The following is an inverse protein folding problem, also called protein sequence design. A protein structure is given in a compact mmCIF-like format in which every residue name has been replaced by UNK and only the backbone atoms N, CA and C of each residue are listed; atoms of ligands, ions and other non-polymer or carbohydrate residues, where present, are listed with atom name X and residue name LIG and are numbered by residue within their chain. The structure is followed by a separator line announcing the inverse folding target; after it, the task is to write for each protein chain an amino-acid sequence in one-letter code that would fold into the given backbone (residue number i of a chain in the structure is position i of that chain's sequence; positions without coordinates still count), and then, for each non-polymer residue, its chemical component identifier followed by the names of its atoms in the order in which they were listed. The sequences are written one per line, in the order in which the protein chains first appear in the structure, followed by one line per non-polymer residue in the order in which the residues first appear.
data_IF_812897693622
#
_entry.id   IF_812897693622
#
_cell.length_a   1.000
_cell.length_b   1.000
_cell.length_c   1.000
_cell.angle_alpha   90.00
_cell.angle_beta   90.00
_cell.angle_gamma   90.00
#
_symmetry.space_group_name_H-M   'P 1'
#
loop_
_entity.id
_entity.type
_entity.pdbx_description
1 polymer ?
#
# COMPACT_ATOMS: atom_id res chain seq x y z
N UNK A 1 19.69 50.85 -16.71
CA UNK A 1 20.95 50.29 -15.92
C UNK A 1 21.18 49.43 -16.97
N UNK A 2 22.27 49.19 -17.44
CA UNK A 2 22.96 48.25 -18.08
C UNK A 2 23.38 46.51 -17.34
N UNK A 3 22.52 45.57 -17.17
CA UNK A 3 22.74 44.47 -16.69
C UNK A 3 24.15 43.57 -16.98
N UNK A 4 25.10 43.85 -16.25
CA UNK A 4 26.68 42.82 -16.84
C UNK A 4 26.21 41.23 -17.10
N UNK A 5 25.82 40.66 -18.30
CA UNK A 5 25.26 39.16 -18.93
C UNK A 5 26.37 38.22 -18.47
N UNK A 6 27.86 39.02 -18.15
CA UNK A 6 28.84 38.23 -18.11
C UNK A 6 29.34 37.45 -16.74
N UNK A 7 28.48 38.17 -15.81
CA UNK A 7 28.55 37.69 -14.72
C UNK A 7 27.39 36.22 -14.40
N UNK A 8 28.35 35.39 -13.66
CA UNK A 8 27.64 33.84 -13.71
C UNK A 8 25.66 34.44 -12.38
N UNK A 9 24.86 33.93 -13.68
CA UNK A 9 23.67 33.96 -12.65
C UNK A 9 23.60 33.14 -11.20
N UNK A 10 22.69 33.22 -10.18
CA UNK A 10 22.22 32.65 -9.32
C UNK A 10 22.34 31.48 -9.22
N UNK A 11 22.85 30.39 -8.85
CA UNK A 11 22.77 29.06 -9.06
C UNK A 11 20.70 28.72 -8.88
N UNK A 12 19.75 28.29 -9.34
CA UNK A 12 18.80 27.83 -9.14
C UNK A 12 19.18 27.04 -7.76
N UNK A 13 18.55 26.37 -7.00
CA UNK A 13 18.74 25.51 -6.09
C UNK A 13 17.74 24.13 -6.99
N UNK A 14 18.66 22.91 -7.48
CA UNK A 14 17.78 22.04 -7.80
C UNK A 14 17.12 21.16 -7.04
N UNK A 15 15.64 21.46 -6.54
CA UNK A 15 15.00 20.35 -5.87
C UNK A 15 15.11 19.08 -6.02
N UNK A 16 15.34 18.39 -4.71
CA UNK A 16 15.18 16.71 -4.89
C UNK A 16 14.00 16.38 -4.70
N UNK A 17 14.01 14.79 -5.19
CA UNK A 17 12.65 14.51 -4.62
C UNK A 17 12.96 13.40 -3.04
N UNK A 18 11.72 13.74 -2.39
CA UNK A 18 11.45 12.82 -0.78
C UNK A 18 12.11 11.77 -1.04
N UNK A 19 13.59 11.01 0.30
CA UNK A 19 13.32 9.41 -0.10
C UNK A 19 12.50 8.80 -0.43
N UNK A 20 11.12 8.91 0.45
CA UNK A 20 9.72 8.11 0.57
C UNK A 20 9.57 7.96 -1.09
N UNK A 21 9.03 8.73 -1.65
CA UNK A 21 8.66 9.25 -2.80
C UNK A 21 9.94 8.55 -3.97
N UNK A 22 11.62 8.34 -4.13
CA UNK A 22 12.12 7.46 -4.41
C UNK A 22 11.95 5.90 -4.30
N UNK A 23 11.92 5.92 -3.21
CA UNK A 23 11.32 4.54 -2.62
C UNK A 23 9.91 3.79 -3.12
N UNK A 24 9.36 4.61 -3.26
CA UNK A 24 7.88 4.07 -4.07
C UNK A 24 7.98 4.00 -5.63
N UNK A 25 9.27 5.08 -5.79
CA UNK A 25 8.96 5.10 -7.60
C UNK A 25 9.85 3.33 -7.36
N UNK A 26 10.86 3.16 -7.08
CA UNK A 26 11.90 2.21 -6.37
C UNK A 26 11.19 0.42 -6.94
N UNK A 27 10.07 1.20 -6.04
CA UNK A 27 9.25 -0.46 -5.70
C UNK A 27 7.94 -0.60 -6.93
N UNK A 28 7.47 0.72 -7.40
CA UNK A 28 6.93 0.45 -8.76
C UNK A 28 7.25 0.14 -9.71
N UNK A 29 8.48 0.24 -9.97
CA UNK A 29 9.32 -0.41 -11.11
C UNK A 29 10.20 -1.82 -10.75
N UNK A 30 10.22 -1.35 -9.74
CA UNK A 30 10.26 -3.40 -9.30
C UNK A 30 9.17 -4.52 -9.91
N UNK A 31 7.76 -3.77 -9.77
CA UNK A 31 6.55 -4.43 -9.68
C UNK A 31 6.10 -4.61 -10.91
N UNK A 32 6.37 -3.37 -12.17
CA UNK A 32 6.64 -3.16 -13.43
C UNK A 32 6.83 -4.09 -13.87
N UNK A 33 8.23 -4.73 -13.72
CA UNK A 33 9.17 -5.60 -14.50
C UNK A 33 8.38 -6.95 -13.85
N UNK A 34 8.05 -7.17 -13.34
CA UNK A 34 7.33 -8.23 -12.69
C UNK A 34 5.89 -8.32 -13.69
N UNK A 35 5.43 -7.50 -14.37
CA UNK A 35 4.20 -7.43 -14.90
C UNK A 35 2.80 -6.73 -14.11
N UNK A 36 3.20 -6.30 -12.84
CA UNK A 36 2.30 -5.71 -12.19
C UNK A 36 1.88 -3.84 -13.05
N UNK A 37 0.55 -3.97 -12.72
CA UNK A 37 0.03 -2.47 -13.18
C UNK A 37 0.07 -1.68 -11.51
N UNK A 38 0.65 -0.88 -11.33
CA UNK A 38 0.73 0.54 -10.43
C UNK A 38 -0.92 1.24 -10.57
N UNK A 39 -1.79 0.75 -9.56
CA UNK A 39 -3.13 1.75 -9.61
C UNK A 39 -3.06 2.52 -8.62
N UNK A 40 -3.67 3.68 -8.10
CA UNK A 40 -3.88 4.48 -7.03
C UNK A 40 -5.63 4.35 -6.57
N UNK A 41 -5.45 5.12 -5.77
CA UNK A 41 -7.02 5.12 -4.65
C UNK A 41 -7.00 5.98 -4.30
N UNK A 42 -8.26 6.78 -3.31
CA UNK A 42 -8.78 7.58 -2.84
C UNK A 42 -8.11 7.73 -1.40
N UNK A 43 -7.27 8.37 -0.44
CA UNK A 43 -6.96 8.65 0.73
C UNK A 43 -8.39 8.40 1.95
N UNK A 44 -9.58 9.61 1.50
CA UNK A 44 -10.52 9.60 2.01
C UNK A 44 -11.57 8.53 1.40
N UNK A 45 -11.78 7.36 2.66
CA UNK A 45 -12.58 6.27 1.85
C UNK A 45 -13.64 5.97 2.47
N UNK A 46 -14.82 5.36 2.10
CA UNK A 46 -15.90 4.72 2.80
C UNK A 46 -15.56 3.97 3.72
N UNK A 47 -16.50 3.08 4.65
CA UNK A 47 -16.29 2.24 5.78
C UNK A 47 -16.50 1.21 4.90
N UNK A 48 -17.41 0.91 4.32
CA UNK A 48 -17.62 -0.52 3.29
C UNK A 48 -16.46 -0.77 2.46
N UNK A 49 -15.55 -0.11 1.84
CA UNK A 49 -14.46 -0.46 1.23
C UNK A 49 -13.34 -0.54 2.10
N UNK A 50 -12.66 0.24 3.03
CA UNK A 50 -12.03 0.04 4.07
C UNK A 50 -12.38 -1.35 4.98
N UNK A 51 -13.27 -1.59 5.20
CA UNK A 51 -13.58 -3.16 5.93
C UNK A 51 -14.87 -3.96 5.14
N UNK A 52 -15.81 -3.37 5.22
CA UNK A 52 -16.97 -4.81 5.17
C UNK A 52 -16.71 -5.28 3.76
N UNK A 53 -16.21 -4.62 2.45
CA UNK A 53 -16.16 -5.15 1.44
C UNK A 53 -14.77 -6.07 1.00
N UNK A 54 -13.92 -6.53 2.35
CA UNK A 54 -12.60 -6.90 2.88
C UNK A 54 -12.83 -7.87 3.70
N UNK A 55 -14.13 -8.38 3.98
CA UNK A 55 -14.80 -9.33 4.88
C UNK A 55 -14.82 -8.90 6.34
N UNK A 56 -14.47 -7.80 6.54
CA UNK A 56 -14.05 -7.24 8.16
C UNK A 56 -15.77 -6.75 8.41
N UNK A 57 -16.56 -6.91 9.27
CA UNK A 57 -17.64 -6.55 9.29
C UNK A 57 -17.71 -5.74 10.39
N UNK A 58 -18.39 -5.13 10.82
CA UNK A 58 -18.58 -4.44 12.26
C UNK A 58 -17.81 -5.09 13.70
N UNK A 59 -17.98 -6.29 13.87
CA UNK A 59 -18.20 -6.62 14.95
C UNK A 59 -16.94 -7.87 14.63
N UNK A 60 -16.13 -7.79 13.53
CA UNK A 60 -14.78 -8.58 13.17
C UNK A 60 -13.57 -7.68 13.97
N UNK A 61 -12.97 -8.38 14.73
CA UNK A 61 -11.92 -8.17 15.75
C UNK A 61 -10.49 -7.62 15.12
N UNK A 62 -10.66 -7.72 13.64
CA UNK A 62 -9.53 -7.36 13.19
C UNK A 62 -10.04 -5.36 13.00
N UNK A 63 -11.41 -4.85 13.24
CA UNK A 63 -11.73 -3.53 13.89
C UNK A 63 -11.05 -2.90 14.56
N UNK A 64 -10.78 -3.79 16.14
CA UNK A 64 -10.34 -3.46 16.91
C UNK A 64 -8.78 -2.91 16.44
N UNK A 65 -8.18 -3.68 15.46
CA UNK A 65 -6.94 -3.23 15.54
C UNK A 65 -6.22 -2.47 14.77
N UNK A 66 -7.16 -1.34 13.95
CA UNK A 66 -6.74 -0.31 13.61
C UNK A 66 -7.40 1.03 14.09
N UNK A 67 -6.95 2.04 14.60
CA UNK A 67 -7.10 2.59 15.35
C UNK A 67 -7.12 3.37 14.36
N UNK A 68 -8.85 4.18 13.98
CA UNK A 68 -8.81 4.72 12.50
C UNK A 68 -9.38 6.22 12.59
N UNK A 69 -8.81 7.48 11.91
CA UNK A 69 -9.53 8.68 11.87
C UNK A 69 -10.88 8.53 11.04
N UNK A 70 -11.96 9.16 11.64
CA UNK A 70 -13.35 8.83 11.04
C UNK A 70 -13.76 10.46 10.99
N UNK A 71 -14.06 10.44 9.70
CA UNK A 71 -14.18 12.17 9.45
C UNK A 71 -15.67 12.44 10.10
N UNK A 72 -15.98 13.81 10.54
CA UNK A 72 -17.16 14.34 10.91
C UNK A 72 -18.29 14.20 10.15
N UNK A 73 -19.38 13.60 10.79
CA UNK A 73 -20.67 13.78 10.64
C UNK A 73 -21.11 12.13 9.98
N UNK A 74 -22.34 11.84 9.77
CA UNK A 74 -22.89 10.75 9.24
C UNK A 74 -24.10 10.94 7.83
N UNK A 75 -24.25 9.46 7.96
CA UNK A 75 -24.81 9.36 6.69
C UNK A 75 -24.49 9.78 5.25
N UNK A 76 -23.55 9.77 4.96
CA UNK A 76 -22.70 10.06 3.54
C UNK A 76 -23.44 9.02 2.80
N UNK A 77 -23.77 9.92 1.52
CA UNK A 77 -24.30 8.85 0.27
C UNK A 77 -23.26 8.94 -0.19
N UNK A 78 -23.07 7.74 -0.85
CA UNK A 78 -21.63 7.16 -1.35
C UNK A 78 -22.57 6.35 -2.43
N UNK A 79 -21.13 6.29 -3.84
CA UNK A 79 -21.92 5.23 -4.85
C UNK A 79 -20.62 3.90 -4.33
N UNK A 80 -21.82 2.84 -3.74
CA UNK A 80 -21.37 1.16 -3.80
C UNK A 80 -20.67 0.84 -5.08
N UNK A 81 -20.40 -0.40 -4.42
CA UNK A 81 -19.29 -1.10 -5.41
C UNK A 81 -20.53 -1.64 -7.38
N UNK A 82 -21.50 -1.60 -6.88
CA UNK A 82 -22.29 -1.78 -8.13
C UNK A 82 -22.82 -0.87 -8.64
N UNK A 83 -22.97 0.65 -8.24
CA UNK A 83 -23.21 1.66 -8.26
C UNK A 83 -24.52 1.47 -8.12
N UNK A 84 -24.76 1.07 -6.60
CA UNK A 84 -26.25 1.60 -5.70
C UNK A 84 -25.68 2.82 -4.37
N UNK A 85 -26.30 3.68 -4.38
CA UNK A 85 -26.18 4.23 -3.90
C UNK A 85 -26.06 3.76 -2.09
N UNK A 86 -25.16 3.92 -1.26
CA UNK A 86 -25.15 3.21 0.07
C UNK A 86 -24.50 4.40 0.78
N UNK A 87 -25.46 4.19 2.49
CA UNK A 87 -25.25 5.50 3.49
C UNK A 87 -24.07 4.86 4.22
N UNK A 88 -23.46 5.74 4.37
CA UNK A 88 -21.87 5.06 5.42
C UNK A 88 -21.24 6.41 5.70
N UNK A 89 -20.16 5.93 6.76
CA UNK A 89 -19.61 7.01 7.63
C UNK A 89 -18.23 6.48 6.15
N UNK A 90 -17.35 8.05 6.30
CA UNK A 90 -16.52 8.54 6.00
C UNK A 90 -14.90 8.32 6.89
N UNK A 91 -13.98 7.86 6.45
CA UNK A 91 -12.79 7.82 6.88
C UNK A 91 -11.26 7.85 6.21
N UNK A 92 -10.23 8.42 6.91
CA UNK A 92 -9.11 8.01 6.39
C UNK A 92 -8.56 6.51 6.01
N UNK A 93 -7.97 6.36 5.25
CA UNK A 93 -7.75 4.36 4.60
C UNK A 93 -6.41 4.44 5.50
N UNK A 94 -6.85 3.12 6.11
CA UNK A 94 -6.08 2.49 7.27
C UNK A 94 -5.29 1.15 6.63
N UNK A 95 -4.94 1.18 5.43
CA UNK A 95 -4.06 0.10 4.51
C UNK A 95 -4.57 0.89 2.96
N UNK A 96 -4.23 0.39 2.34
CA UNK A 96 -4.26 0.34 0.51
C UNK A 96 -5.24 -0.21 -0.05
N UNK A 97 -6.13 -1.47 0.63
CA UNK A 97 -6.48 -2.75 0.48
C UNK A 97 -7.88 -2.36 0.08
N UNK A 98 -8.65 -1.34 0.15
CA UNK A 98 -9.70 -0.49 -0.47
C UNK A 98 -10.03 -0.30 -2.11
N UNK A 99 -8.50 -0.09 -2.48
CA UNK A 99 -8.37 -0.26 -4.20
C UNK A 99 -8.60 -1.58 -4.38
N UNK A 100 -8.05 -2.49 -3.80
CA UNK A 100 -8.27 -4.20 -4.55
C UNK A 100 -9.34 -4.77 -4.60
N UNK A 101 -10.48 -3.89 -3.80
CA UNK A 101 -12.22 -4.20 -4.35
C UNK A 101 -12.00 -3.09 -5.56
N UNK A 102 -11.90 -1.96 -5.17
CA UNK A 102 -12.42 -1.04 -6.45
C UNK A 102 -12.03 -1.44 -7.73
N UNK A 103 -10.45 -2.19 -8.07
CA UNK A 103 -9.95 -2.49 -8.89
C UNK A 103 -11.19 -4.45 -9.64
N UNK A 104 -11.77 -4.78 -8.50
CA UNK A 104 -12.07 -6.07 -8.94
C UNK A 104 -13.58 -5.42 -9.56
N UNK A 105 -13.61 -4.68 -8.80
CA UNK A 105 -15.26 -4.12 -9.85
C UNK A 105 -15.04 -3.84 -10.71
N UNK A 106 -14.28 -3.67 -11.09
CA UNK A 106 -14.30 -2.58 -12.65
C UNK A 106 -13.56 -3.69 -13.57
N UNK A 107 -12.86 -4.42 -13.04
CA UNK A 107 -12.04 -5.32 -13.89
C UNK A 107 -12.12 -6.56 -13.99
N UNK A 108 -12.26 -7.61 -14.76
CA UNK A 108 -12.13 -9.05 -15.01
C UNK A 108 -11.21 -9.45 -14.98
N UNK A 109 -10.85 -10.43 -13.94
CA UNK A 109 -9.48 -11.13 -14.52
C UNK A 109 -9.25 -11.95 -15.22
N UNK A 110 -7.73 -12.19 -15.89
CA UNK A 110 -6.46 -12.40 -15.03
C UNK A 110 -6.04 -10.45 -14.65
N UNK A 111 -5.89 -10.40 -13.33
CA UNK A 111 -4.85 -9.02 -13.16
C UNK A 111 -3.71 -9.15 -12.19
N UNK A 112 -2.77 -8.30 -12.27
CA UNK A 112 -1.90 -8.38 -11.41
C UNK A 112 -1.93 -6.66 -10.84
N UNK A 113 -1.59 -6.08 -10.08
CA UNK A 113 -1.88 -4.86 -9.07
C UNK A 113 -1.16 -4.36 -8.11
N UNK A 114 -0.69 -3.65 -7.90
CA UNK A 114 -0.12 -2.99 -6.63
C UNK A 114 -0.39 -1.48 -6.77
N UNK A 115 -0.31 -1.23 -5.09
CA UNK A 115 -1.39 -0.27 -4.80
C UNK A 115 -0.11 0.90 -3.69
N UNK A 116 0.43 1.62 -4.36
CA UNK A 116 1.17 2.45 -3.27
C UNK A 116 0.36 3.47 -2.65
N UNK A 117 0.93 3.78 -1.26
CA UNK A 117 0.26 5.06 -1.18
C UNK A 117 0.50 5.57 0.61
N UNK A 118 -0.23 6.44 0.73
CA UNK A 118 -0.14 6.59 2.08
C UNK A 118 -1.62 6.04 3.12
N UNK A 119 -1.23 5.93 4.20
CA UNK A 119 -2.38 5.35 5.07
C UNK A 119 -1.94 6.02 6.57
N UNK A 120 -3.27 5.71 7.18
CA UNK A 120 -3.71 6.79 8.60
C UNK A 120 -3.78 5.95 9.51
N UNK A 121 -3.55 6.15 11.10
CA UNK A 121 -3.94 5.51 11.85
C UNK A 121 -4.08 6.28 13.39
N UNK A 122 -5.08 6.13 14.03
CA UNK A 122 -4.71 7.07 14.77
C UNK A 122 -4.22 6.60 16.35
N UNK A 123 -2.43 6.19 15.82
CA UNK A 123 -2.01 6.07 16.95
C UNK A 123 -0.84 7.15 17.94
N UNK A 124 -0.70 6.62 18.44
CA UNK A 124 0.47 7.29 19.50
C UNK A 124 1.61 7.26 18.78
N UNK A 125 2.30 8.60 18.00
CA UNK A 125 3.26 8.89 17.83
C UNK A 125 4.55 8.75 18.68
N UNK A 126 5.39 7.39 18.32
CA UNK A 126 6.33 7.58 18.99
C UNK A 126 7.85 7.13 17.96
N UNK A 127 8.66 6.51 18.60
CA UNK A 127 9.75 5.99 17.95
C UNK A 127 9.92 5.34 16.65
N UNK A 128 8.70 4.66 17.13
CA UNK A 128 8.25 3.16 15.79
C UNK A 128 6.70 3.37 14.80
N UNK A 129 5.68 4.50 15.76
CA UNK A 129 4.70 4.62 14.89
C UNK A 129 4.66 5.59 14.66
N UNK A 130 4.26 6.39 13.53
CA UNK A 130 3.77 7.41 13.28
C UNK A 130 2.12 7.71 11.95
N UNK A 131 1.17 8.49 12.89
CA UNK A 131 -0.28 8.81 12.26
C UNK A 131 -0.31 8.68 11.01
N UNK A 132 0.74 8.92 10.01
CA UNK A 132 0.43 8.60 8.50
C UNK A 132 1.77 7.90 8.18
N UNK A 133 2.01 6.92 7.54
CA UNK A 133 2.89 6.24 6.65
C UNK A 133 2.66 5.81 5.60
N UNK A 134 3.51 4.97 4.85
CA UNK A 134 3.29 4.62 3.48
C UNK A 134 2.81 3.24 3.36
N UNK A 135 1.96 2.41 2.86
CA UNK A 135 2.06 1.24 2.35
C UNK A 135 2.34 1.13 1.00
N UNK A 136 2.70 -0.37 0.27
CA UNK A 136 2.55 -0.88 -0.80
C UNK A 136 2.01 -2.17 -0.89
N UNK A 137 0.62 -2.54 -1.23
CA UNK A 137 0.25 -4.06 -1.17
C UNK A 137 -0.30 -4.17 -2.66
N UNK A 138 0.08 -5.27 -2.66
CA UNK A 138 0.11 -6.28 -4.06
C UNK A 138 -1.62 -7.17 -4.24
N UNK A 139 -1.93 -7.52 -5.27
CA UNK A 139 -3.00 -8.55 -5.76
C UNK A 139 -2.58 -8.81 -6.56
N UNK A 140 -2.85 -10.33 -6.57
CA UNK A 140 -2.69 -11.24 -8.22
C UNK A 140 -4.25 -12.25 -8.49
N UNK A 141 -4.95 -11.93 -9.40
CA UNK A 141 -6.49 -12.97 -9.61
C UNK A 141 -6.38 -13.46 -10.93
N UNK A 142 -6.24 -14.80 -10.83
CA UNK A 142 -5.68 -15.56 -12.03
C UNK A 142 -5.80 -17.22 -11.72
N UNK A 143 -6.29 -17.95 -12.85
CA UNK A 143 -5.99 -19.21 -12.94
C UNK A 143 -4.97 -19.65 -12.18
N UNK A 144 -5.09 -20.52 -11.34
CA UNK A 144 -3.41 -21.68 -10.91
C UNK A 144 -2.83 -20.76 -10.11
N UNK A 145 -2.83 -19.84 -9.48
CA UNK A 145 -2.74 -18.61 -8.20
C UNK A 145 -1.91 -19.81 -7.25
N UNK A 146 -1.29 -19.32 -6.84
CA UNK A 146 -0.37 -20.35 -5.54
C UNK A 146 -0.36 -19.67 -4.50
N UNK A 147 0.63 -20.08 -2.64
CA UNK A 147 1.27 -19.63 -2.24
C UNK A 147 2.77 -19.50 -2.94
N UNK A 148 3.35 -20.55 -4.03
CA UNK A 148 4.40 -20.24 -4.55
C UNK A 148 4.65 -19.08 -5.40
N UNK A 149 3.47 -18.37 -6.62
CA UNK A 149 3.81 -17.69 -6.69
C UNK A 149 3.58 -16.07 -5.95
N UNK A 150 3.38 -16.26 -4.82
CA UNK A 150 3.28 -15.17 -3.78
C UNK A 150 4.91 -15.07 -3.08
N UNK A 151 5.49 -16.30 -2.94
CA UNK A 151 6.63 -16.24 -2.82
C UNK A 151 7.92 -15.61 -3.63
N UNK A 152 7.60 -16.51 -4.60
CA UNK A 152 8.25 -15.41 -5.55
C UNK A 152 8.55 -14.39 -5.89
N UNK A 153 7.20 -13.42 -6.28
CA UNK A 153 7.10 -12.17 -5.90
C UNK A 153 8.45 -11.75 -4.70
N UNK A 154 7.86 -12.00 -3.65
CA UNK A 154 8.71 -11.50 -2.40
C UNK A 154 10.11 -11.22 -2.49
N UNK A 155 10.84 -12.65 -3.09
CA UNK A 155 11.63 -13.32 -3.29
C UNK A 155 12.25 -12.48 -4.77
N UNK A 156 12.11 -12.07 -5.79
CA UNK A 156 12.35 -11.15 -6.41
C UNK A 156 12.48 -9.33 -5.95
N UNK A 157 11.35 -9.04 -5.49
CA UNK A 157 11.39 -7.90 -4.40
C UNK A 157 12.55 -7.98 -3.03
N UNK A 158 12.75 -8.90 -3.19
CA UNK A 158 14.08 -8.45 -1.85
C UNK A 158 15.35 -8.72 -2.84
N UNK A 159 15.00 -9.13 -3.99
CA UNK A 159 16.97 -9.61 -4.57
C UNK A 159 16.81 -8.00 -5.11
N UNK A 160 15.83 -7.33 -5.55
CA UNK A 160 16.13 -5.91 -6.08
C UNK A 160 16.47 -4.65 -4.93
N UNK A 161 15.39 -5.49 -3.77
CA UNK A 161 15.97 -4.22 -2.81
C UNK A 161 17.45 -4.46 -2.55
N UNK A 162 17.48 -5.67 -1.72
CA UNK A 162 18.71 -5.81 -1.11
C UNK A 162 20.02 -6.91 -1.50
N UNK A 163 20.09 -7.01 -2.90
CA UNK A 163 20.98 -7.84 -3.79
C UNK A 163 21.12 -8.94 -3.78
N UNK A 164 21.38 -9.90 -4.88
CA UNK A 164 21.09 -11.29 -4.82
C UNK A 164 21.83 -11.76 -3.86
N UNK A 165 21.98 -11.77 -2.87
CA UNK A 165 22.27 -12.65 -1.52
C UNK A 165 21.29 -12.54 -0.53
N UNK A 166 20.65 -11.97 -0.79
CA UNK A 166 19.16 -11.33 0.26
C UNK A 166 18.57 -12.58 0.83
N UNK A 167 18.06 -12.96 1.65
CA UNK A 167 17.37 -14.22 1.77
C UNK A 167 16.24 -13.83 2.73
N UNK A 168 14.86 -14.62 2.26
CA UNK A 168 13.84 -14.59 2.55
C UNK A 168 13.03 -15.87 3.04
N UNK A 169 12.25 -15.13 4.64
CA UNK A 169 11.77 -16.29 5.32
C UNK A 169 10.54 -16.28 5.30
N UNK A 170 10.36 -17.17 5.21
CA UNK A 170 8.46 -17.18 5.38
C UNK A 170 8.07 -18.05 6.42
N UNK A 171 7.27 -17.82 6.92
CA UNK A 171 6.68 -18.04 8.34
C UNK A 171 4.85 -18.24 8.59
N UNK A 172 4.23 -19.13 8.43
CA UNK A 172 2.74 -19.68 8.80
C UNK A 172 2.59 -18.69 9.76
N UNK A 173 1.66 -17.76 9.71
CA UNK A 173 0.91 -16.52 10.63
C UNK A 173 -0.45 -17.03 10.41
N UNK A 174 -1.34 -16.65 11.62
CA UNK A 174 -2.86 -16.50 11.88
C UNK A 174 -2.87 -15.01 11.44
N UNK A 175 -3.75 -14.39 10.61
CA UNK A 175 -4.29 -13.38 10.59
C UNK A 175 -5.69 -13.48 10.60
N UNK A 176 -6.80 -12.85 11.25
CA UNK A 176 -8.21 -12.78 11.46
C UNK A 176 -8.80 -13.02 10.09
N UNK A 177 -8.13 -12.21 8.92
CA UNK A 177 -8.86 -11.37 7.51
C UNK A 177 -8.25 -12.03 6.33
N UNK A 178 -7.25 -13.83 6.80
CA UNK A 178 -6.63 -13.75 5.24
C UNK A 178 -6.33 -15.27 5.96
N UNK A 179 -6.88 -16.11 4.49
CA UNK A 179 -6.73 -17.60 4.81
C UNK A 179 -6.08 -18.04 3.41
N UNK A 180 -4.69 -19.12 2.99
CA UNK A 180 -3.64 -18.51 4.19
C UNK A 180 -3.09 -17.68 4.57
N UNK A 181 -2.78 -17.42 5.61
CA UNK A 181 -1.82 -16.49 5.99
C UNK A 181 -0.64 -17.10 6.23
N UNK A 182 0.61 -16.04 5.39
CA UNK A 182 1.95 -15.72 6.15
C UNK A 182 2.37 -14.67 6.24
N UNK A 183 3.71 -14.23 6.76
CA UNK A 183 4.58 -13.45 7.59
C UNK A 183 5.38 -13.98 6.69
N UNK A 184 6.42 -12.89 5.98
CA UNK A 184 7.82 -12.82 5.58
C UNK A 184 8.43 -11.65 6.06
N UNK A 185 9.83 -12.29 6.11
CA UNK A 185 10.83 -11.68 6.97
C UNK A 185 12.33 -11.27 6.05
N UNK A 186 13.23 -10.13 5.59
CA UNK A 186 14.20 -10.09 4.72
C UNK A 186 15.41 -10.01 5.70
N UNK A 187 16.03 -10.82 4.82
CA UNK A 187 17.45 -11.04 5.36
C UNK A 187 18.40 -9.42 5.25
N UNK A 188 18.53 -8.39 5.77
CA UNK A 188 19.49 -7.32 5.06
C UNK A 188 20.76 -7.73 5.69
N UNK A 189 21.56 -7.62 4.67
CA UNK A 189 23.03 -8.40 4.60
C UNK A 189 24.20 -6.99 5.46
N UNK A 190 23.79 -5.86 4.85
CA UNK A 190 24.65 -4.37 5.30
C UNK A 190 24.28 -4.14 6.73
N UNK A 191 23.21 -4.11 7.54
CA UNK A 191 22.44 -4.32 8.70
C UNK A 191 22.52 -5.77 9.84
N UNK A 192 22.60 -6.36 8.98
CA UNK A 192 23.01 -7.81 9.38
C UNK A 192 21.85 -8.49 10.53
N UNK A 193 21.23 -8.00 10.11
CA UNK A 193 19.63 -8.50 10.86
C UNK A 193 18.35 -8.60 9.86
N UNK A 194 17.35 -9.43 10.48
CA UNK A 194 15.77 -9.59 9.49
C UNK A 194 15.20 -8.52 10.10
N UNK A 195 14.82 -8.22 8.66
CA UNK A 195 13.53 -6.59 8.62
C UNK A 195 12.06 -7.70 8.27
#
# INVERSE_FOLDING_TARGET
ERVDVSLPGASLFSGGLHPITLMERELVEIFRALGYQAVEGPEVESEFFNFDALNIPEHHPARDMWDTFWLAGEGFRLEGPLGEEVEGRLLLRTHTSPMQVRYMVAHTPPFRIVVPGRVFRFEQTDATHEAVFHQLEGLVVGEGITMAHLKGAIYELAQALFGPDSKVRFQPVYFPFVEPGAQFAVWWPEGGKWL
#
